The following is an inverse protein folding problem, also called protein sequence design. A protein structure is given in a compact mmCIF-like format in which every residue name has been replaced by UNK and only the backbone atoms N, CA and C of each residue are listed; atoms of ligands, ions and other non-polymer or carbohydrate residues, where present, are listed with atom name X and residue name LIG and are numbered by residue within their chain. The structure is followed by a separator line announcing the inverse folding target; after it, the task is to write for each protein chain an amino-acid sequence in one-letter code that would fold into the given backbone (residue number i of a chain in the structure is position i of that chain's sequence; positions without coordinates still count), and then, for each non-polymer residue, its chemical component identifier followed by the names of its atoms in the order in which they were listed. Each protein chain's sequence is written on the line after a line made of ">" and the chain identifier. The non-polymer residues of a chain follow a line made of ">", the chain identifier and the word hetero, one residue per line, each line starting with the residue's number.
data_IF_132067964585
#
_entry.id   IF_132067964585
#
_cell.length_a   1.000
_cell.length_b   1.000
_cell.length_c   1.000
_cell.angle_alpha   90.00
_cell.angle_beta   90.00
_cell.angle_gamma   90.00
#
_symmetry.space_group_name_H-M   'P 1'
#
loop_
_entity.id
_entity.type
_entity.pdbx_description
1 polymer ?
#
# COMPACT_ATOMS: atom_id res chain seq x y z
N UNK A 1 -1.77 -17.00 17.77
CA UNK A 1 -3.06 -16.32 16.72
C UNK A 1 -2.50 -15.47 15.68
N UNK A 2 -2.12 -16.03 14.60
CA UNK A 2 -1.76 -14.73 13.34
C UNK A 2 -2.87 -13.04 13.77
N UNK A 3 -2.50 -12.50 13.16
CA UNK A 3 -2.86 -11.09 13.25
C UNK A 3 -3.73 -11.19 12.28
N UNK A 4 -5.13 -10.16 12.39
CA UNK A 4 -6.07 -10.46 11.76
C UNK A 4 -5.61 -9.64 10.34
N UNK A 5 -6.21 -10.33 9.22
CA UNK A 5 -6.48 -10.09 8.19
C UNK A 5 -7.31 -8.18 8.26
N UNK A 6 -7.36 -7.22 8.37
CA UNK A 6 -7.89 -6.10 8.91
C UNK A 6 -8.92 -6.04 7.53
N UNK A 7 -9.86 -6.67 7.36
CA UNK A 7 -11.35 -6.86 6.43
C UNK A 7 -12.36 -6.24 6.97
N UNK A 8 -12.25 -5.32 8.19
CA UNK A 8 -13.34 -4.44 9.01
C UNK A 8 -13.21 -3.19 7.72
N UNK A 9 -14.65 -2.92 7.07
CA UNK A 9 -14.41 -1.79 6.25
C UNK A 9 -15.35 -0.54 7.48
N UNK A 10 -14.90 0.99 6.77
CA UNK A 10 -15.71 1.87 7.31
C UNK A 10 -16.26 2.72 6.17
N UNK A 11 -17.55 2.90 6.27
CA UNK A 11 -18.96 3.23 5.72
C UNK A 11 -18.83 4.66 5.47
N UNK A 12 -19.28 5.07 3.99
CA UNK A 12 -19.57 6.70 3.98
C UNK A 12 -20.21 6.95 5.35
N UNK A 13 -21.31 7.00 5.64
CA UNK A 13 -22.26 6.74 6.80
C UNK A 13 -21.61 7.40 8.03
N UNK A 14 -20.65 6.35 8.54
CA UNK A 14 -19.87 6.43 9.69
C UNK A 14 -18.75 7.40 9.58
N UNK A 15 -17.71 7.48 8.04
CA UNK A 15 -17.21 8.56 7.97
C UNK A 15 -17.74 10.15 8.32
N UNK A 16 -19.13 10.39 7.39
CA UNK A 16 -19.67 11.63 7.41
C UNK A 16 -20.43 11.80 9.70
N UNK A 17 -20.33 10.81 10.10
CA UNK A 17 -20.52 10.82 11.40
C UNK A 17 -19.63 10.95 12.36
N UNK A 18 -18.87 10.54 12.22
CA UNK A 18 -17.58 10.68 12.64
C UNK A 18 -15.83 12.06 12.53
N UNK A 19 -14.98 12.09 13.38
CA UNK A 19 -13.83 12.54 13.35
C UNK A 19 -13.55 13.10 11.66
N UNK A 20 -13.53 12.43 11.26
CA UNK A 20 -13.21 12.46 9.33
C UNK A 20 -14.11 12.95 8.76
N UNK A 21 -15.86 13.04 9.27
CA UNK A 21 -16.67 13.87 8.47
C UNK A 21 -16.64 15.46 8.58
N UNK A 22 -15.62 15.65 9.80
CA UNK A 22 -15.55 17.55 9.82
C UNK A 22 -14.46 17.54 9.06
N UNK A 23 -13.29 17.20 8.16
CA UNK A 23 -12.34 16.93 7.38
C UNK A 23 -12.85 16.51 6.02
N UNK A 24 -13.82 15.95 5.51
CA UNK A 24 -14.19 15.43 4.25
C UNK A 24 -14.50 16.77 3.67
N UNK A 25 -15.21 17.85 3.43
CA UNK A 25 -15.47 18.37 3.12
C UNK A 25 -14.40 19.75 2.72
N UNK A 26 -13.21 19.70 3.23
CA UNK A 26 -12.15 20.57 2.77
C UNK A 26 -11.32 19.44 1.93
N UNK A 27 -11.18 18.20 2.73
CA UNK A 27 -10.44 17.31 1.44
C UNK A 27 -10.77 16.81 -0.27
N UNK A 28 -12.72 16.90 -0.08
CA UNK A 28 -12.96 17.24 -0.89
C UNK A 28 -12.83 18.08 -1.91
N UNK A 29 -12.88 19.22 -1.32
CA UNK A 29 -12.81 20.07 -2.14
C UNK A 29 -10.76 20.25 -2.44
N UNK A 30 -10.35 20.51 -1.77
CA UNK A 30 -8.67 20.52 -2.07
C UNK A 30 -7.82 19.70 -2.35
N UNK A 31 -8.21 18.07 -2.40
CA UNK A 31 -7.06 17.16 -2.43
C UNK A 31 -7.68 16.30 -3.88
N UNK A 32 -8.80 16.75 -4.46
CA UNK A 32 -9.00 15.96 -5.68
C UNK A 32 -7.26 15.96 -6.68
N UNK A 33 -7.24 14.43 -7.04
CA UNK A 33 -6.41 14.36 -8.02
C UNK A 33 -7.21 13.91 -9.38
N UNK A 34 -6.73 15.44 -10.15
CA UNK A 34 -7.60 15.54 -11.17
C UNK A 34 -6.94 14.16 -12.37
N UNK A 35 -8.19 13.41 -12.60
CA UNK A 35 -8.17 12.06 -13.57
C UNK A 35 -8.72 12.86 -14.99
N UNK A 36 -8.28 12.10 -16.24
CA UNK A 36 -8.89 12.52 -17.38
C UNK A 36 -9.86 11.73 -17.39
N UNK A 37 -11.06 11.77 -17.53
CA UNK A 37 -12.07 10.53 -17.78
C UNK A 37 -11.93 9.41 -18.78
N UNK A 38 -10.96 9.65 -19.54
CA UNK A 38 -10.66 8.37 -20.41
C UNK A 38 -9.38 7.36 -19.52
N UNK A 39 -9.42 8.00 -18.36
CA UNK A 39 -8.09 6.92 -17.49
C UNK A 39 -8.43 6.07 -16.37
N UNK A 40 -8.25 4.85 -15.74
CA UNK A 40 -8.32 4.54 -14.73
C UNK A 40 -8.09 5.17 -13.73
N UNK A 41 -8.89 5.02 -12.71
CA UNK A 41 -8.56 5.91 -11.41
C UNK A 41 -8.10 4.65 -9.96
N UNK A 42 -6.58 4.55 -10.03
CA UNK A 42 -6.45 4.19 -8.72
C UNK A 42 -6.64 4.80 -7.86
N UNK A 43 -7.29 4.50 -6.16
CA UNK A 43 -7.32 4.78 -4.83
C UNK A 43 -6.26 4.29 -4.51
N UNK A 44 -5.73 4.94 -3.83
CA UNK A 44 -4.15 3.92 -3.29
C UNK A 44 -4.11 4.60 -1.68
N UNK A 45 -3.19 3.94 -0.76
CA UNK A 45 -2.29 4.66 0.42
C UNK A 45 -0.90 4.15 -0.05
N UNK A 46 0.04 5.37 0.01
CA UNK A 46 1.27 5.57 -1.25
C UNK A 46 2.18 4.21 -0.92
N UNK A 47 2.11 4.07 0.41
CA UNK A 47 3.04 2.92 0.92
C UNK A 47 2.17 1.38 1.06
N UNK A 48 0.95 1.17 0.71
CA UNK A 48 0.68 0.34 0.73
C UNK A 48 1.13 -0.65 -0.12
N UNK A 49 1.73 -1.95 0.71
CA UNK A 49 2.27 -3.25 0.02
C UNK A 49 1.04 -3.68 -1.09
N UNK A 50 -0.62 -3.90 -0.48
CA UNK A 50 -1.42 -4.06 -1.40
C UNK A 50 -1.70 -3.63 -2.61
N UNK A 51 -1.02 -2.36 -2.76
CA UNK A 51 -1.66 -1.73 -3.93
C UNK A 51 -0.47 -1.96 -4.77
N UNK A 52 0.67 -2.14 -4.38
CA UNK A 52 2.21 -2.44 -5.27
C UNK A 52 1.34 -3.64 -5.69
N UNK A 53 0.88 -4.76 -5.50
CA UNK A 53 0.14 -5.81 -6.12
C UNK A 53 -0.29 -5.18 -7.53
N UNK A 54 -1.34 -4.57 -7.61
CA UNK A 54 -1.87 -3.52 -8.57
C UNK A 54 -0.99 -2.71 -9.34
N UNK A 55 -0.40 -2.07 -8.73
CA UNK A 55 1.01 -0.70 -9.29
C UNK A 55 1.60 -1.94 -10.26
N UNK A 56 1.94 -3.01 -10.28
CA UNK A 56 2.77 -4.45 -10.69
C UNK A 56 2.30 -4.84 -11.94
N UNK A 57 1.06 -5.07 -11.87
CA UNK A 57 0.07 -5.81 -12.95
C UNK A 57 -0.34 -4.77 -13.92
N UNK A 58 -0.82 -3.39 -14.08
CA UNK A 58 -0.92 -2.61 -14.54
C UNK A 58 0.48 -2.14 -15.06
N UNK A 59 1.30 -2.30 -14.57
CA UNK A 59 2.66 -2.27 -15.55
C UNK A 59 2.86 -3.15 -16.28
N UNK A 60 2.35 -4.53 -16.04
CA UNK A 60 2.62 -5.83 -17.31
C UNK A 60 2.04 -5.86 -17.82
N UNK A 61 0.33 -5.32 -17.97
CA UNK A 61 -0.26 -5.19 -18.93
C UNK A 61 -0.49 -3.89 -20.03
N UNK A 62 0.40 -3.26 -19.49
CA UNK A 62 0.40 -2.06 -19.96
C UNK A 62 -0.27 -0.83 -20.01
N UNK A 63 -1.35 -1.14 -18.53
CA UNK A 63 -2.89 -0.40 -18.36
C UNK A 63 -2.34 1.00 -18.04
N UNK A 64 -3.04 1.99 -18.57
CA UNK A 64 -2.76 3.63 -18.26
C UNK A 64 -3.79 4.14 -17.43
N UNK A 65 -3.20 4.57 -16.48
CA UNK A 65 -4.11 4.94 -15.07
C UNK A 65 -3.43 5.76 -14.39
N UNK A 66 -4.18 6.28 -13.36
CA UNK A 66 -3.66 7.44 -12.85
C UNK A 66 -3.72 7.38 -11.39
N UNK A 67 -2.74 7.26 -10.59
CA UNK A 67 -2.73 6.90 -9.14
C UNK A 67 -3.13 8.51 -8.51
N UNK A 68 -4.26 7.90 -7.42
CA UNK A 68 -4.67 9.10 -6.53
C UNK A 68 -4.47 8.56 -5.29
N UNK A 69 -3.47 8.78 -4.88
CA UNK A 69 -2.47 8.37 -3.63
C UNK A 69 -3.04 9.29 -2.44
N UNK A 70 -3.69 9.04 -0.88
CA UNK A 70 -3.91 9.63 -0.03
C UNK A 70 -3.20 9.09 1.45
N UNK A 71 -2.83 9.85 2.23
CA UNK A 71 -2.14 8.73 3.55
C UNK A 71 -3.42 7.83 3.93
N UNK A 72 -2.71 6.80 4.88
CA UNK A 72 -3.28 5.69 5.80
C UNK A 72 -4.76 7.01 6.93
N UNK A 73 -5.53 6.05 6.48
CA UNK A 73 -6.82 7.05 7.25
C UNK A 73 -7.58 7.45 6.23
N UNK A 74 -7.09 8.43 5.41
CA UNK A 74 -7.69 9.74 5.39
C UNK A 74 -8.16 9.13 3.59
N UNK A 75 -7.11 7.97 3.18
CA UNK A 75 -7.55 7.27 1.82
C UNK A 75 -9.13 6.57 2.10
N UNK A 76 -9.97 6.96 3.38
CA UNK A 76 -11.11 6.33 3.53
C UNK A 76 -12.39 7.45 2.69
N UNK A 77 -11.49 8.55 3.12
CA UNK A 77 -12.67 9.43 2.45
C UNK A 77 -12.84 9.20 1.16
N UNK A 78 -11.67 9.20 0.45
CA UNK A 78 -11.37 8.92 -1.06
C UNK A 78 -12.59 7.69 -1.52
N UNK A 79 -11.70 6.60 -0.90
CA UNK A 79 -12.50 5.35 -1.10
C UNK A 79 -14.10 4.88 -1.09
N UNK A 80 -14.60 5.85 0.17
CA UNK A 80 -16.13 5.73 0.28
C UNK A 80 -16.84 6.47 -0.39
N UNK A 81 -16.34 7.76 -1.19
CA UNK A 81 -16.47 8.56 -2.26
C UNK A 81 -17.04 7.77 -3.41
N UNK A 82 -16.38 6.50 -3.37
CA UNK A 82 -16.39 6.02 -5.57
C UNK A 82 -17.18 4.51 -4.62
N UNK A 83 -17.38 4.10 -3.36
CA UNK A 83 -18.22 2.94 -3.00
C UNK A 83 -18.26 2.97 -1.77
N UNK A 84 -19.60 3.44 -1.40
CA UNK A 84 -20.31 3.62 -0.16
C UNK A 84 -19.39 2.69 0.82
N UNK A 85 -19.79 1.67 0.78
CA UNK A 85 -19.36 0.47 1.68
C UNK A 85 -17.87 0.10 1.57
N UNK A 86 -16.78 0.55 1.25
CA UNK A 86 -15.94 0.63 1.17
C UNK A 86 -14.47 1.31 1.65
N UNK A 87 -13.73 1.32 2.56
CA UNK A 87 -12.86 2.06 2.81
C UNK A 87 -11.42 1.86 2.70
N UNK A 88 -11.32 0.01 2.26
CA UNK A 88 -9.76 -0.61 2.03
C UNK A 88 -9.27 0.36 0.43
N UNK A 89 -7.78 0.06 0.25
CA UNK A 89 -7.62 0.33 -0.64
C UNK A 89 -6.55 -0.73 -1.17
N UNK A 90 -6.53 -1.31 -2.53
CA UNK A 90 -7.09 -0.37 -3.63
C UNK A 90 -8.51 -0.98 -4.04
N UNK A 91 -8.95 0.38 -4.62
CA UNK A 91 -9.81 0.26 -5.64
C UNK A 91 -9.49 1.08 -6.68
N UNK A 92 -10.34 0.77 -7.53
CA UNK A 92 -10.09 1.19 -8.98
C UNK A 92 -11.54 1.82 -9.51
N UNK A 93 -11.46 2.88 -10.34
CA UNK A 93 -12.62 3.25 -10.99
C UNK A 93 -12.18 3.35 -12.61
N UNK A 94 -13.01 2.77 -13.38
CA UNK A 94 -12.55 2.93 -15.20
C UNK A 94 -13.14 4.28 -15.50
N UNK A 95 -12.93 4.48 -17.20
CA UNK A 95 -13.47 5.33 -17.28
C UNK A 95 -14.95 5.15 -17.91
N UNK A 96 -15.59 3.63 -17.80
CA UNK A 96 -17.04 3.79 -17.86
C UNK A 96 -17.50 4.00 -16.65
N UNK A 97 -17.11 3.58 -15.38
CA UNK A 97 -17.36 3.85 -13.73
C UNK A 97 -17.77 2.91 -13.52
N UNK A 98 -17.39 1.30 -13.93
CA UNK A 98 -17.37 0.27 -13.38
C UNK A 98 -15.75 0.64 -12.15
N UNK A 99 -16.16 0.02 -10.98
CA UNK A 99 -15.69 0.36 -9.60
C UNK A 99 -15.36 -1.59 -9.39
N UNK A 100 -13.65 -1.37 -9.60
CA UNK A 100 -13.29 -2.61 -8.98
C UNK A 100 -12.36 -2.57 -7.81
N UNK A 101 -12.98 -3.13 -6.51
CA UNK A 101 -12.05 -3.66 -5.59
C UNK A 101 -11.53 -4.72 -5.35
N UNK A 102 -10.53 -4.91 -4.30
CA UNK A 102 -9.56 -5.98 -3.68
C UNK A 102 -8.82 -6.02 -4.49
N UNK A 103 -7.13 -6.32 -4.38
CA UNK A 103 -5.50 -6.48 -4.96
C UNK A 103 -6.44 -7.49 -6.24
N UNK A 104 -6.21 -8.54 -5.87
CA UNK A 104 -6.57 -10.33 -6.19
C UNK A 104 -7.77 -9.98 -7.06
N UNK A 105 -8.95 -9.18 -7.18
CA UNK A 105 -9.98 -9.30 -8.27
C UNK A 105 -9.08 -8.28 -9.24
N UNK A 106 -8.62 -7.09 -9.01
CA UNK A 106 -7.82 -6.36 -9.75
C UNK A 106 -7.05 -6.94 -10.98
N UNK A 107 -6.23 -7.88 -10.02
CA UNK A 107 -4.88 -8.76 -10.70
C UNK A 107 -5.58 -9.92 -11.45
N UNK A 108 -6.65 -10.55 -11.18
CA UNK A 108 -7.18 -11.42 -12.23
C UNK A 108 -8.05 -10.50 -13.28
N UNK A 109 -8.50 -9.42 -13.09
CA UNK A 109 -9.46 -8.78 -14.29
C UNK A 109 -7.93 -8.19 -15.28
N UNK A 110 -6.82 -7.47 -15.10
CA UNK A 110 -6.14 -7.07 -15.92
C UNK A 110 -5.00 -8.14 -15.96
N UNK A 111 -4.71 -8.95 -15.35
CA UNK A 111 -3.14 -9.89 -15.89
C UNK A 111 -4.12 -11.87 -15.53
N UNK A 112 -5.05 -11.72 -16.35
CA UNK A 112 -5.78 -13.41 -16.07
C UNK A 112 -4.82 -14.21 -16.65
N UNK A 113 -3.73 -13.93 -17.40
CA UNK A 113 -2.88 -14.91 -17.29
C UNK A 113 -1.74 -15.56 -16.73
N UNK A 114 -1.73 -14.45 -15.41
CA UNK A 114 -1.12 -14.68 -14.12
C UNK A 114 -1.44 -16.07 -13.22
N UNK A 115 -2.67 -16.70 -13.79
CA UNK A 115 -3.32 -17.46 -13.25
C UNK A 115 -3.27 -18.59 -13.73
N UNK A 116 -1.88 -20.27 -14.59
CA UNK A 116 -2.56 -20.80 -14.96
C UNK A 116 -3.29 -21.96 -14.23
N UNK A 117 -2.83 -21.78 -12.98
CA UNK A 117 -3.36 -22.81 -12.01
C UNK A 117 -4.32 -22.35 -10.93
N UNK A 118 -4.97 -23.07 -10.17
CA UNK A 118 -5.71 -22.51 -9.18
C UNK A 118 -4.93 -22.45 -7.88
N UNK A 119 -3.55 -23.26 -7.88
CA UNK A 119 -2.82 -22.89 -6.95
C UNK A 119 -2.41 -21.33 -6.64
N UNK A 120 -2.39 -21.12 -7.66
CA UNK A 120 -1.70 -19.63 -7.96
C UNK A 120 -2.96 -18.67 -6.81
N UNK A 121 -4.06 -18.71 -6.93
CA UNK A 121 -5.12 -18.03 -6.28
C UNK A 121 -4.93 -18.07 -4.80
N UNK A 122 -4.92 -19.56 -4.78
CA UNK A 122 -4.41 -19.97 -3.29
C UNK A 122 -3.25 -19.48 -2.34
N UNK A 123 -2.37 -19.45 -3.06
CA UNK A 123 -1.06 -19.38 -2.62
C UNK A 123 -1.33 -17.30 -1.99
N UNK A 124 -1.79 -16.68 -3.29
CA UNK A 124 -1.94 -15.84 -3.07
C UNK A 124 -2.64 -15.19 -2.28
N UNK A 125 -4.08 -16.13 -1.83
CA UNK A 125 -5.22 -15.72 -0.82
C UNK A 125 -4.56 -16.09 0.47
N UNK A 126 -3.88 -17.17 0.75
CA UNK A 126 -2.83 -17.42 1.79
C UNK A 126 -1.95 -16.01 1.98
N UNK A 127 -1.10 -15.34 0.87
CA UNK A 127 -0.28 -14.60 1.64
C UNK A 127 -1.16 -13.43 2.02
N UNK A 128 -2.08 -12.64 1.43
CA UNK A 128 -2.75 -11.78 1.86
C UNK A 128 -3.26 -12.36 3.46
N UNK A 129 -4.01 -13.21 3.74
CA UNK A 129 -4.13 -13.71 4.99
C UNK A 129 -2.79 -13.25 6.04
N UNK A 130 -1.85 -13.74 5.58
CA UNK A 130 -0.72 -14.04 6.35
C UNK A 130 0.49 -13.20 6.47
N UNK A 131 1.18 -13.06 5.42
CA UNK A 131 2.06 -12.24 5.31
C UNK A 131 1.78 -10.77 5.22
N UNK A 132 0.90 -10.45 4.43
CA UNK A 132 0.35 -8.93 4.24
C UNK A 132 0.69 -8.46 5.85
N UNK A 133 -0.90 -9.02 6.67
CA UNK A 133 -1.34 -8.33 7.67
C UNK A 133 -0.04 -8.22 8.92
N UNK A 134 1.12 -9.96 9.22
CA UNK A 134 2.19 -9.37 9.67
C UNK A 134 3.00 -8.61 9.32
N UNK A 135 3.42 -8.59 8.11
CA UNK A 135 4.48 -7.46 7.77
C UNK A 135 3.81 -5.95 8.05
N UNK A 136 2.62 -5.95 7.97
CA UNK A 136 1.81 -4.44 8.49
C UNK A 136 2.21 -4.13 9.93
N UNK A 137 1.96 -5.67 10.54
CA UNK A 137 1.80 -4.76 12.13
C UNK A 137 3.60 -4.86 12.66
N UNK A 138 4.24 -5.52 12.22
CA UNK A 138 5.51 -5.36 12.67
C UNK A 138 6.10 -4.48 12.59
N UNK A 139 6.22 -3.59 11.11
CA UNK A 139 6.79 -2.67 10.92
C UNK A 139 5.74 -1.44 11.14
N UNK A 140 4.49 -1.52 11.38
CA UNK A 140 3.90 0.27 12.15
C UNK A 140 3.79 -0.24 13.58
N UNK A 141 4.23 -1.41 14.47
CA UNK A 141 4.56 -1.12 15.88
C UNK A 141 5.55 -0.76 15.82
N UNK A 142 7.10 -0.19 15.14
CA UNK A 142 8.34 -0.12 15.41
C UNK A 142 8.01 1.47 14.79
N UNK A 143 7.17 1.56 13.62
CA UNK A 143 6.85 3.04 12.78
C UNK A 143 6.36 4.10 13.71
N UNK A 144 5.09 3.06 14.61
CA UNK A 144 4.22 4.33 15.24
C UNK A 144 4.32 4.76 16.89
N UNK A 145 5.87 4.80 17.24
CA UNK A 145 6.56 5.17 18.08
C UNK A 145 6.86 6.79 17.82
N UNK A 146 6.11 7.11 19.12
CA UNK A 146 6.66 8.89 19.09
C UNK A 146 8.18 9.59 17.93
N UNK A 147 8.92 8.84 18.25
CA UNK A 147 9.92 9.56 17.78
C UNK A 147 10.62 9.21 16.13
N UNK A 148 9.62 8.28 16.22
CA UNK A 148 9.60 8.07 13.81
C UNK A 148 8.77 9.04 13.41
N UNK A 149 7.98 9.70 13.75
CA UNK A 149 6.69 10.78 13.42
C UNK A 149 7.07 11.23 12.50
N UNK A 150 7.95 11.81 12.30
CA UNK A 150 8.52 12.51 10.59
C UNK A 150 8.45 11.43 9.73
N UNK A 151 9.35 10.68 10.08
CA UNK A 151 9.55 9.42 9.06
C UNK A 151 8.44 8.66 8.65
N UNK A 152 7.64 8.31 9.91
CA UNK A 152 5.83 7.82 9.97
C UNK A 152 5.34 8.98 8.34
N UNK A 153 5.31 10.25 8.71
CA UNK A 153 4.73 11.52 7.94
C UNK A 153 5.54 11.25 6.68
N UNK A 154 6.61 11.38 6.68
CA UNK A 154 7.80 11.71 5.19
C UNK A 154 6.79 10.49 4.09
N UNK A 155 6.95 9.13 4.67
CA UNK A 155 6.59 7.50 4.15
C UNK A 155 4.88 7.79 3.46
N UNK A 156 3.96 7.97 4.45
CA UNK A 156 2.65 8.27 4.29
C UNK A 156 1.90 9.43 3.93
N UNK A 157 2.93 10.22 3.14
CA UNK A 157 2.68 11.69 2.60
C UNK A 157 2.91 11.81 1.04
N UNK A 158 3.65 10.48 0.48
CA UNK A 158 4.44 10.63 -0.52
C UNK A 158 3.48 10.58 -2.21
N UNK A 159 3.63 11.95 -2.46
CA UNK A 159 2.68 12.10 -4.11
C UNK A 159 1.21 12.33 -3.42
N UNK A 160 0.99 12.69 -2.27
CA UNK A 160 -0.43 13.28 -1.92
C UNK A 160 -0.58 14.78 -1.76
N UNK A 161 -1.59 15.38 -1.79
CA UNK A 161 -1.76 16.35 -1.72
C UNK A 161 -1.28 17.05 -0.75
N UNK A 162 -0.76 18.51 -1.26
CA UNK A 162 0.31 19.21 -0.17
C UNK A 162 -1.10 19.60 1.39
N UNK A 163 -2.38 20.04 0.92
CA UNK A 163 -3.36 19.71 2.28
C UNK A 163 -3.48 18.75 3.15
N UNK A 164 -3.27 17.32 1.81
CA UNK A 164 -3.36 16.11 3.30
C UNK A 164 -1.93 15.91 3.60
N UNK A 165 -1.12 16.47 3.36
CA UNK A 165 0.47 16.30 3.75
C UNK A 165 0.22 17.40 5.25
N UNK A 166 -0.16 18.45 5.24
CA UNK A 166 -0.14 18.87 5.68
C UNK A 166 -0.83 18.84 7.07
N UNK A 167 -2.46 18.42 6.98
CA UNK A 167 -3.19 17.42 8.04
C UNK A 167 -2.54 16.39 8.95
N UNK A 168 -2.42 15.46 7.84
CA UNK A 168 -1.82 14.37 8.44
C UNK A 168 -0.48 14.18 9.37
N UNK A 169 0.37 15.60 9.10
CA UNK A 169 1.31 15.84 9.65
C UNK A 169 1.51 16.65 11.29
N UNK A 170 0.08 17.18 11.20
CA UNK A 170 -0.18 17.57 12.45
C UNK A 170 -1.03 16.66 13.31
N UNK A 171 -1.84 15.79 12.82
CA UNK A 171 -2.20 14.67 13.05
C UNK A 171 -1.48 13.42 13.58
N UNK A 172 -0.54 13.10 13.63
CA UNK A 172 0.51 12.83 13.69
C UNK A 172 1.51 13.21 14.54
N UNK A 173 1.74 14.13 14.34
CA UNK A 173 2.71 15.32 15.56
C UNK A 173 1.71 15.41 16.75
N UNK A 174 0.80 15.45 17.13
CA UNK A 174 -0.38 15.71 17.95
C UNK A 174 -0.70 13.82 18.45
N UNK A 175 -0.17 13.71 18.29
CA UNK A 175 -0.59 11.50 18.44
C UNK A 175 -1.99 11.50 18.49
N UNK A 176 -2.55 12.07 17.11
CA UNK A 176 -4.43 11.41 16.59
C UNK A 176 -4.43 10.21 16.24
N UNK A 177 -3.34 9.72 15.29
CA UNK A 177 -3.47 8.99 14.55
C UNK A 177 -3.04 7.46 14.90
N UNK A 178 -1.78 8.06 16.00
CA UNK A 178 -1.17 6.39 16.34
C UNK A 178 -1.93 5.26 17.20
N UNK A 179 -2.97 5.91 17.93
CA UNK A 179 -3.96 5.30 18.82
C UNK A 179 -5.00 4.83 18.00
N UNK A 180 -5.41 5.27 17.04
CA UNK A 180 -6.78 4.67 15.91
C UNK A 180 -6.29 3.55 15.37
N UNK A 181 -4.90 3.80 14.74
CA UNK A 181 -3.91 2.57 13.33
C UNK A 181 -3.68 1.53 14.59
N UNK A 182 -3.01 1.74 15.64
CA UNK A 182 -2.75 0.78 16.70
C UNK A 182 -3.61 -0.08 16.57
N UNK A 183 -5.32 0.16 17.53
CA UNK A 183 -6.34 -0.41 17.81
C UNK A 183 -6.94 -1.27 16.70
N UNK A 184 -7.01 -0.54 15.63
CA UNK A 184 -7.91 -0.91 14.36
C UNK A 184 -7.15 -1.91 13.19
N UNK A 185 -6.21 -1.52 13.72
CA UNK A 185 -5.03 -3.01 12.85
C UNK A 185 -4.72 -3.99 14.11
N UNK A 186 -5.18 -3.89 15.41
CA UNK A 186 -4.39 -4.79 16.42
C UNK A 186 -3.16 -4.54 16.78
N UNK A 187 -2.43 -3.66 16.50
CA UNK A 187 -1.09 -3.56 17.12
C UNK A 187 -0.74 -3.55 18.76
N UNK A 188 0.15 -4.52 18.80
CA UNK A 188 0.31 -4.54 20.48
C UNK A 188 2.12 -4.94 20.48
N UNK A 189 2.69 -5.01 21.62
CA UNK A 189 4.06 -5.63 21.51
C UNK A 189 3.51 -7.12 21.25
N UNK A 190 3.17 -8.15 21.78
CA UNK A 190 2.39 -9.49 21.77
C UNK A 190 1.80 -9.83 20.44
N UNK A 191 1.35 -9.12 19.35
CA UNK A 191 1.19 -9.12 17.94
C UNK A 191 2.44 -8.87 17.42
N UNK A 192 3.07 -7.73 17.47
CA UNK A 192 4.49 -7.71 16.82
C UNK A 192 5.49 -9.09 16.38
N UNK A 193 5.56 -9.62 18.08
CA UNK A 193 6.21 -10.44 18.46
C UNK A 193 5.57 -11.67 17.95
N UNK A 194 4.08 -11.95 17.75
CA UNK A 194 3.80 -13.09 16.93
C UNK A 194 4.20 -13.03 15.39
N UNK A 195 4.27 -11.42 14.86
CA UNK A 195 4.06 -11.38 13.63
C UNK A 195 5.73 -11.50 13.18
N UNK A 196 6.67 -10.84 13.95
CA UNK A 196 7.88 -11.14 14.02
C UNK A 196 8.93 -12.43 13.33
N UNK A 197 7.70 -13.68 14.49
CA UNK A 197 8.06 -15.58 14.19
C UNK A 197 7.24 -16.02 12.76
N UNK A 198 5.87 -15.22 12.64
CA UNK A 198 5.46 -15.75 11.40
C UNK A 198 6.10 -14.68 9.99
N UNK A 199 6.60 -13.76 10.11
CA UNK A 199 7.48 -13.50 8.64
C UNK A 199 8.38 -14.38 8.84
N UNK A 200 9.39 -15.23 9.76
CA UNK A 200 10.33 -15.85 9.53
C UNK A 200 10.07 -17.42 9.15
N UNK A 201 8.56 -17.21 9.73
CA UNK A 201 8.57 -18.91 9.43
C UNK A 201 7.97 -19.32 7.66
N UNK A 202 7.28 -18.17 7.12
CA UNK A 202 7.09 -17.70 5.97
C UNK A 202 8.34 -17.40 5.26
N UNK A 203 9.71 -17.06 5.53
CA UNK A 203 10.52 -16.57 4.90
C UNK A 203 11.11 -18.12 4.82
N UNK A 204 10.76 -19.11 5.53
CA UNK A 204 12.15 -20.22 5.36
C UNK A 204 10.98 -21.58 4.66
N UNK A 205 9.82 -21.37 4.83
CA UNK A 205 8.90 -21.77 4.03
C UNK A 205 8.88 -21.70 2.53
N UNK A 206 8.82 -20.53 2.11
CA UNK A 206 8.99 -20.27 1.13
C UNK A 206 10.54 -20.00 0.14
N UNK A 207 11.28 -20.33 1.25
CA UNK A 207 12.93 -20.16 0.52
C UNK A 207 13.17 -22.27 0.53
N UNK A 208 12.24 -23.00 0.87
CA UNK A 208 11.99 -24.56 0.86
C UNK A 208 11.39 -24.24 -0.47
N UNK A 209 10.59 -24.06 -0.85
CA UNK A 209 9.68 -23.92 -1.98
C UNK A 209 10.56 -23.58 -3.05
N UNK A 210 11.46 -22.40 -3.28
CA UNK A 210 12.60 -21.79 -3.77
C UNK A 210 13.71 -22.70 -4.39
N UNK A 211 14.03 -23.62 -3.20
CA UNK A 211 15.25 -24.44 -3.46
C UNK A 211 14.76 -25.65 -4.73
N UNK A 212 13.46 -25.92 -4.74
CA UNK A 212 12.93 -26.74 -5.98
C UNK A 212 12.94 -26.51 -7.53
N UNK A 213 12.60 -25.09 -7.44
CA UNK A 213 11.70 -24.17 -8.29
C UNK A 213 12.02 -22.80 -8.54
N UNK A 214 12.51 -22.25 -9.75
CA UNK A 214 13.03 -20.74 -9.55
C UNK A 214 11.56 -19.76 -9.17
N UNK A 215 10.09 -20.03 -9.43
CA UNK A 215 9.28 -19.60 -8.85
C UNK A 215 8.71 -19.94 -7.68
N UNK A 216 7.49 -19.17 -6.94
CA UNK A 216 6.90 -19.78 -6.05
C UNK A 216 5.66 -20.74 -6.34
N UNK A 217 5.28 -20.36 -7.43
CA UNK A 217 3.68 -21.84 -7.93
C UNK A 217 4.69 -22.63 -9.05
N UNK A 218 6.18 -22.82 -8.81
CA UNK A 218 6.46 -23.46 -10.07
C UNK A 218 7.26 -23.15 -11.03
N UNK A 219 7.82 -23.16 -12.11
CA UNK A 219 8.32 -23.19 -13.37
C UNK A 219 8.16 -22.01 -13.86
N UNK A 220 6.95 -21.12 -13.88
CA UNK A 220 7.30 -20.11 -14.30
C UNK A 220 6.47 -18.84 -13.31
N UNK A 221 6.66 -17.07 -13.43
CA UNK A 221 6.24 -16.16 -12.65
C UNK A 221 5.08 -16.62 -12.57
N UNK A 222 4.34 -15.79 -11.82
CA UNK A 222 2.76 -15.87 -11.51
C UNK A 222 2.20 -14.41 -10.23
N UNK A 223 1.22 -14.17 -10.15
CA UNK A 223 0.35 -13.70 -9.19
C UNK A 223 0.97 -14.00 -8.05
N UNK A 224 0.94 -15.32 -7.58
CA UNK A 224 1.87 -15.47 -6.08
C UNK A 224 3.21 -14.98 -5.93
N UNK A 225 4.10 -15.19 -7.35
CA UNK A 225 5.48 -14.34 -6.58
C UNK A 225 5.22 -12.52 -6.88
N UNK A 226 4.55 -12.11 -7.51
CA UNK A 226 3.90 -10.83 -6.97
C UNK A 226 3.38 -10.49 -5.85
N UNK A 227 2.45 -11.32 -5.60
CA UNK A 227 2.17 -11.21 -4.25
C UNK A 227 2.87 -11.19 -2.98
N UNK A 228 3.77 -12.22 -2.95
CA UNK A 228 4.92 -12.72 -1.98
C UNK A 228 5.84 -11.25 -2.29
N UNK A 229 6.76 -10.97 -3.15
CA UNK A 229 7.27 -9.55 -3.13
C UNK A 229 6.70 -8.49 -2.94
N UNK A 230 5.23 -8.60 -3.06
CA UNK A 230 4.72 -7.01 -3.06
C UNK A 230 4.44 -6.95 -1.14
N UNK A 231 3.97 -7.79 -0.62
CA UNK A 231 3.87 -7.93 0.65
C UNK A 231 4.90 -8.19 1.50
N UNK A 232 6.32 -8.79 1.08
CA UNK A 232 7.14 -8.35 1.10
C UNK A 232 8.52 -7.13 1.24
N UNK A 233 7.74 -6.33 0.34
CA UNK A 233 8.42 -5.22 0.23
C UNK A 233 8.98 -4.31 1.20
N UNK A 234 7.82 -3.78 2.36
CA UNK A 234 8.09 -2.93 3.56
C UNK A 234 9.01 -3.89 4.37
N UNK A 235 9.35 -4.81 4.34
CA UNK A 235 10.43 -5.48 5.22
C UNK A 235 11.92 -5.60 4.19
N UNK A 236 11.95 -5.57 3.28
CA UNK A 236 13.00 -6.16 2.05
C UNK A 236 13.35 -4.62 1.68
N UNK A 237 12.64 -3.76 1.60
CA UNK A 237 13.06 -2.46 0.81
C UNK A 237 13.65 -2.23 -0.06
N UNK A 238 13.07 -2.90 -1.18
CA UNK A 238 13.90 -3.43 -2.85
C UNK A 238 14.42 -2.07 -3.21
N UNK A 239 15.22 -1.78 -3.84
CA UNK A 239 16.22 -0.56 -4.36
C UNK A 239 15.14 -0.21 -5.17
N UNK A 240 14.44 -0.69 -6.33
CA UNK A 240 13.28 0.05 -6.70
C UNK A 240 12.29 1.07 -5.43
N UNK A 241 12.01 0.52 -4.71
CA UNK A 241 11.39 2.05 -4.35
C UNK A 241 12.20 3.22 -3.42
N UNK A 242 13.18 3.04 -3.73
CA UNK A 242 14.40 4.58 -2.93
C UNK A 242 13.86 5.76 -3.10
N UNK A 243 13.03 6.12 -4.35
CA UNK A 243 12.16 7.33 -4.72
C UNK A 243 11.15 7.29 -3.42
N UNK A 244 10.66 6.56 -3.19
CA UNK A 244 9.01 6.15 -2.50
C UNK A 244 9.59 5.97 -0.57
N UNK A 245 10.73 5.58 -0.32
CA UNK A 245 11.22 5.03 0.89
C UNK A 245 12.26 6.29 1.20
N UNK A 246 12.68 6.69 2.55
CA UNK A 246 13.55 7.14 3.34
C UNK A 246 14.90 6.60 3.03
N UNK A 247 16.24 7.01 3.49
CA UNK A 247 17.08 6.76 4.04
C UNK A 247 17.34 5.43 4.90
N UNK A 248 17.76 4.29 4.11
CA UNK A 248 17.93 3.27 5.16
C UNK A 248 17.94 3.41 6.41
N UNK A 249 19.27 3.91 6.92
CA UNK A 249 19.52 4.08 8.69
C UNK A 249 18.76 4.79 9.36
N UNK A 250 17.70 5.51 8.80
CA UNK A 250 16.75 6.11 9.19
C UNK A 250 15.14 5.50 9.85
N UNK A 251 15.77 4.54 9.38
CA UNK A 251 14.34 3.41 9.77
C UNK A 251 14.67 2.70 11.28
N UNK A 252 13.60 2.36 12.19
CA UNK A 252 14.29 1.99 13.69
C UNK A 252 14.86 0.67 12.99
N UNK A 253 15.87 0.31 14.50
CA UNK A 253 16.83 -0.95 14.16
C UNK A 253 16.37 -1.91 14.17
N UNK A 254 14.96 -2.46 14.52
CA UNK A 254 14.46 -3.76 14.65
C UNK A 254 13.89 -4.39 12.99
N UNK A 255 13.49 -2.84 12.34
CA UNK A 255 13.04 -2.83 11.07
C UNK A 255 14.19 -3.06 9.94
N UNK A 256 15.69 -2.88 10.51
CA UNK A 256 17.06 -2.86 9.82
C UNK A 256 17.51 -4.02 9.77
N UNK A 257 17.59 -4.46 11.43
CA UNK A 257 17.60 -6.10 11.54
C UNK A 257 16.58 -7.22 10.76
N UNK A 258 15.73 -6.92 10.67
CA UNK A 258 14.65 -7.86 10.20
C UNK A 258 15.26 -8.11 8.42
N UNK A 259 15.00 -7.34 7.70
CA UNK A 259 15.62 -6.51 6.49
C UNK A 259 17.08 -7.21 6.04
N UNK A 260 17.84 -7.03 7.23
CA UNK A 260 19.15 -8.00 6.86
C UNK A 260 18.99 -9.58 6.87
N UNK A 261 18.10 -9.90 7.88
CA UNK A 261 17.50 -11.09 8.40
C UNK A 261 16.99 -12.05 7.00
N UNK A 262 16.11 -11.01 6.64
CA UNK A 262 15.83 -11.41 5.51
C UNK A 262 15.85 -11.77 4.23
N UNK A 263 16.35 -10.39 3.94
CA UNK A 263 17.60 -10.52 2.71
C UNK A 263 18.91 -11.64 2.39
N UNK A 264 19.07 -12.43 3.48
CA UNK A 264 20.12 -13.33 3.70
C UNK A 264 19.15 -14.85 3.63
N UNK A 265 18.32 -14.81 3.22
CA UNK A 265 17.45 -16.18 2.83
C UNK A 265 17.09 -16.31 1.86
N UNK A 266 16.91 -17.48 1.10
CA UNK A 266 16.31 -17.54 -0.27
C UNK A 266 15.35 -16.95 -0.74
N UNK A 267 14.36 -16.77 -0.59
CA UNK A 267 12.78 -16.48 -0.19
C UNK A 267 13.25 -14.35 -0.23
N UNK A 268 13.97 -14.05 0.36
CA UNK A 268 14.54 -12.58 0.25
C UNK A 268 15.40 -12.02 -0.76
N UNK A 269 16.11 -13.25 -1.58
CA UNK A 269 16.69 -13.20 -2.68
C UNK A 269 15.66 -12.90 -3.70
N UNK A 270 14.85 -13.99 -3.38
CA UNK A 270 13.95 -13.92 -4.56
C UNK A 270 12.74 -12.63 -4.51
N UNK A 271 12.68 -12.21 -3.70
CA UNK A 271 11.85 -10.71 -3.89
C UNK A 271 12.68 -9.77 -4.31
N UNK A 272 13.99 -9.64 -4.43
CA UNK A 272 15.00 -8.60 -4.92
C UNK A 272 15.64 -8.71 -6.20
N UNK A 273 15.32 -10.37 -7.08
CA UNK A 273 15.05 -10.54 -8.10
C UNK A 273 14.50 -10.32 -8.77
N UNK A 274 12.98 -10.65 -8.06
CA UNK A 274 11.66 -10.19 -9.08
C UNK A 274 11.58 -9.03 -8.76
N UNK A 275 11.89 -8.17 -7.74
CA UNK A 275 12.18 -6.07 -8.49
C UNK A 275 12.52 -6.39 -9.02
N UNK A 276 14.08 -6.70 -9.47
CA UNK A 276 15.19 -6.18 -10.27
C UNK A 276 14.54 -6.70 -11.58
N UNK A 277 14.01 -7.85 -12.14
CA UNK A 277 14.03 -8.70 -13.30
C UNK A 277 12.50 -8.18 -13.68
N UNK A 278 11.18 -8.64 -12.91
CA UNK A 278 9.96 -8.15 -13.63
C UNK A 278 9.11 -7.18 -13.14
N UNK A 279 9.52 -5.99 -12.37
CA UNK A 279 8.61 -5.05 -12.19
C UNK A 279 8.43 -4.38 -13.11
N UNK A 280 9.49 -3.68 -13.89
CA UNK A 280 9.02 -3.34 -14.76
C UNK A 280 9.45 -4.30 -16.13
N UNK A 281 8.35 -5.28 -16.71
CA UNK A 281 8.52 -6.48 -17.26
C UNK A 281 7.07 -6.13 -18.01
N UNK A 282 7.03 -6.69 -18.98
CA UNK A 282 5.91 -6.61 -19.97
C UNK A 282 4.88 -8.48 -20.04
N UNK A 283 3.33 -8.38 -20.06
CA UNK A 283 3.03 -9.51 -20.72
C UNK A 283 3.40 -9.93 -22.39
N UNK A 284 3.67 -10.78 -22.92
CA UNK A 284 3.92 -10.74 -24.20
C UNK A 284 3.97 -12.66 -24.45
N UNK A 285 2.65 -13.19 -25.11
CA UNK A 285 2.12 -13.92 -25.27
C UNK A 285 1.81 -15.03 -23.79
N UNK A 286 0.98 -14.13 -22.96
CA UNK A 286 0.98 -14.64 -21.85
C UNK A 286 1.57 -15.07 -20.69
N UNK A 287 3.16 -14.52 -20.90
CA UNK A 287 4.23 -14.82 -20.38
C UNK A 287 4.87 -13.65 -20.00
N UNK A 288 5.13 -13.50 -18.51
CA UNK A 288 5.94 -12.36 -18.16
C UNK A 288 7.42 -11.75 -18.99
N UNK A 289 7.88 -11.24 -19.66
CA UNK A 289 9.07 -10.69 -20.01
C UNK A 289 9.82 -10.09 -18.89
N UNK A 290 11.31 -9.99 -18.72
CA UNK A 290 11.96 -9.15 -17.99
C UNK A 290 11.96 -7.50 -18.69
N UNK A 291 12.19 -6.65 -17.45
CA UNK A 291 11.78 -5.71 -17.48
C UNK A 291 13.49 -4.95 -18.12
N UNK A 292 13.39 -3.51 -18.06
CA UNK A 292 13.91 -2.75 -18.09
C UNK A 292 14.61 -2.44 -16.01
N UNK A 293 15.44 -1.45 -15.51
CA UNK A 293 15.55 -1.26 -14.07
C UNK A 293 15.20 0.53 -14.31
N UNK A 294 13.62 0.22 -13.67
CA UNK A 294 13.33 1.97 -13.11
C UNK A 294 12.82 1.96 -11.77
N UNK A 295 12.61 2.85 -11.19
CA UNK A 295 11.77 3.29 -10.17
C UNK A 295 10.50 3.30 -9.93
N UNK A 296 9.96 2.52 -8.87
CA UNK A 296 8.44 2.86 -8.49
C UNK A 296 8.70 4.16 -7.92
N UNK A 297 7.00 4.32 -8.98
CA UNK A 297 6.28 5.82 -8.95
C UNK A 297 5.32 5.38 -8.98
N UNK A 298 4.71 6.48 -8.06
CA UNK A 298 3.32 7.03 -7.75
C UNK A 298 2.73 7.95 -8.79
N UNK A 299 2.14 6.74 -9.96
CA UNK A 299 1.31 7.84 -11.28
C UNK A 299 0.44 8.81 -10.93
N UNK A 300 0.72 9.89 -10.42
CA UNK A 300 -0.45 10.74 -9.61
C UNK A 300 -0.59 11.86 -10.79
N UNK A 301 -1.71 12.26 -10.85
CA UNK A 301 -2.29 12.90 -11.57
C UNK A 301 -2.27 14.71 -11.12
N UNK A 302 -1.86 15.81 -11.72
CA UNK A 302 -1.24 16.84 -11.07
C UNK A 302 -2.29 17.35 -10.90
N UNK A 303 -2.08 17.50 -9.28
CA UNK A 303 -2.62 17.86 -7.82
C UNK A 303 -2.96 19.35 -8.26
N UNK A 304 -3.83 20.37 -8.15
CA UNK A 304 -4.08 21.95 -7.92
C UNK A 304 -2.92 22.27 -6.54
N UNK A 305 -1.58 22.98 -7.08
CA UNK A 305 -1.46 23.82 -5.65
C UNK A 305 -1.87 24.87 -5.32
N UNK A 306 -3.09 25.40 -5.91
CA UNK A 306 -3.80 26.30 -5.22
C UNK A 306 -4.78 26.21 -3.77
N UNK A 307 -4.56 24.75 -3.62
CA UNK A 307 -5.44 24.38 -2.87
C UNK A 307 -5.18 24.65 -1.66
N UNK A 308 -4.05 25.05 -1.00
CA UNK A 308 -3.28 25.91 0.17
C UNK A 308 -3.43 26.74 0.35
N UNK A 309 -3.70 27.76 -1.02
CA UNK A 309 -4.39 29.51 -0.88
C UNK A 309 -5.99 29.10 -0.35
N UNK A 310 -6.56 28.59 -1.08
CA UNK A 310 -8.22 28.36 -1.00
C UNK A 310 -7.92 27.79 0.52
N UNK A 311 -7.25 26.51 1.36
CA UNK A 311 -7.05 26.50 2.81
C UNK A 311 -7.18 27.60 3.45
N UNK A 312 -5.74 28.37 3.68
CA UNK A 312 -5.73 29.11 4.47
C UNK A 312 -6.62 30.62 4.12
N UNK A 313 -7.99 30.76 3.12
CA UNK A 313 -8.99 32.00 3.26
C UNK A 313 -9.51 30.97 3.75
N UNK A 314 -10.43 29.72 3.77
CA UNK A 314 -11.51 29.13 4.28
C UNK A 314 -11.14 28.48 5.68
N UNK A 315 -10.02 28.45 6.15
CA UNK A 315 -10.04 27.28 7.54
C UNK A 315 -10.27 28.44 8.21
N UNK A 316 -10.81 29.56 8.57
CA UNK A 316 -11.18 30.51 9.72
C UNK A 316 -12.65 30.64 9.66
N UNK A 317 -13.24 30.35 8.66
CA UNK A 317 -14.76 30.13 8.48
C UNK A 317 -15.15 28.88 8.67
N UNK A 318 -14.88 28.15 8.48
CA UNK A 318 -14.25 26.62 8.98
C UNK A 318 -14.16 26.21 10.88
N UNK A 319 -13.83 27.02 11.19
CA UNK A 319 -13.62 26.99 12.95
C UNK A 319 -12.15 26.16 13.16
N UNK A 320 -11.60 26.24 12.08
CA UNK A 320 -10.01 24.98 12.39
C UNK A 320 -9.07 25.60 13.29
N UNK A 321 -9.46 27.27 13.49
CA UNK A 321 -8.78 27.88 14.84
C UNK A 321 -9.23 27.26 16.39
N UNK A 322 -10.55 26.34 16.31
CA UNK A 322 -10.94 25.75 17.82
C UNK A 322 -10.58 24.04 17.58
N UNK A 323 -10.23 23.61 16.36
CA UNK A 323 -9.16 22.41 16.29
C UNK A 323 -8.16 22.24 16.54
N UNK A 324 -7.45 22.78 16.03
CA UNK A 324 -5.66 22.96 16.11
C UNK A 324 -5.24 23.41 17.94
#
# INVERSE_FOLDING_TARGET
>A
MSPPENTKQITLAKIKSGPLGYISPILSAFSTCPHPPSHIRLCSVGISHYVEKVRWVFTLSGTDYVEDAHPPGLASIATTSIEENTSATPIIKTETGEVVKDSTAILQKYCPTLYPTPLVLTLEEDLDATLGPSARVFAYHHLLKPQHSDLMSDLATRETSVVETILFRLMVNKGLIQPGMKKFMGISEESAEISSQEIESIFAEYSKKLEKSPYIAGDTFTAADITFCSLASPLISPPQFDDLSADPSSFPPELIKMREHLRSTLAGKHVLRCYNEYRFGRIVEGKVEKGGREMVKILGGKRDRWGVIGLFIAAPLLGFASML
#
